data_IF_127701462195
#
_entry.id   IF_127701462195
#
_cell.length_a   1.000
_cell.length_b   1.000
_cell.length_c   1.000
_cell.angle_alpha   90.00
_cell.angle_beta   90.00
_cell.angle_gamma   90.00
#
_symmetry.space_group_name_H-M   'P 1'
#
loop_
_entity.id
_entity.type
_entity.pdbx_description
1 polymer ?
#
# COMPACT_ATOMS: atom_id res chain seq x y z
N UNK A 1 -4.04 -12.52 10.73
CA UNK A 1 -3.02 -11.86 11.59
C UNK A 1 -3.14 -10.53 11.05
N UNK A 2 -3.10 -9.00 11.57
CA UNK A 2 -3.45 -7.80 11.09
C UNK A 2 -2.05 -6.95 10.95
N UNK A 3 -1.69 -6.92 9.79
CA UNK A 3 -0.39 -6.35 9.32
C UNK A 3 -1.06 -4.51 9.22
N UNK A 4 0.38 -3.77 8.84
CA UNK A 4 -0.12 -2.12 7.86
C UNK A 4 0.03 -2.85 6.00
N UNK A 5 -0.26 -1.68 5.72
CA UNK A 5 -0.22 -1.86 4.39
C UNK A 5 1.71 -1.71 4.05
N UNK A 6 2.06 -0.91 5.01
CA UNK A 6 3.71 -0.98 5.09
C UNK A 6 4.10 -1.72 5.14
N UNK A 7 4.04 -2.80 6.37
CA UNK A 7 4.77 -4.00 6.46
C UNK A 7 4.46 -5.25 5.07
N UNK A 8 3.15 -5.47 4.96
CA UNK A 8 2.73 -5.89 3.80
C UNK A 8 3.41 -5.70 2.38
N UNK A 9 3.93 -5.05 2.13
CA UNK A 9 4.44 -4.04 0.43
C UNK A 9 5.89 -4.40 1.32
N UNK A 10 6.70 -4.25 2.09
CA UNK A 10 8.16 -4.92 1.87
C UNK A 10 8.32 -6.09 2.39
N UNK A 11 7.34 -6.76 3.13
CA UNK A 11 7.08 -8.70 2.99
C UNK A 11 7.28 -9.04 1.86
N UNK A 12 5.92 -8.80 1.08
CA UNK A 12 5.58 -9.21 -0.27
C UNK A 12 6.29 -8.82 -1.79
N UNK A 13 6.28 -7.63 -1.25
CA UNK A 13 7.38 -6.67 -2.64
C UNK A 13 8.41 -6.32 -2.41
N UNK A 14 9.92 -6.12 -1.87
CA UNK A 14 10.65 -5.27 -1.81
C UNK A 14 11.08 -4.78 -2.18
N UNK A 15 10.63 -4.93 -3.84
CA UNK A 15 11.28 -3.72 -5.02
C UNK A 15 10.52 -2.70 -4.66
N UNK A 16 9.37 -2.45 -4.66
CA UNK A 16 8.62 -1.50 -4.24
C UNK A 16 8.93 -0.53 -2.67
N UNK A 17 10.09 -1.09 -2.36
CA UNK A 17 10.98 0.16 -1.70
C UNK A 17 11.47 1.69 -2.09
N UNK A 18 11.99 1.24 -3.59
CA UNK A 18 13.11 2.20 -4.05
C UNK A 18 11.50 3.14 -4.69
N UNK A 19 10.32 3.43 -3.96
CA UNK A 19 9.23 4.01 -4.74
C UNK A 19 8.52 4.28 -3.70
N UNK A 20 9.09 3.97 -2.31
CA UNK A 20 8.18 4.11 -1.20
C UNK A 20 7.82 6.01 -0.91
N UNK A 21 8.58 6.50 -1.44
CA UNK A 21 8.55 8.46 -0.98
C UNK A 21 7.19 8.87 -1.90
N UNK A 22 6.81 7.67 -2.81
CA UNK A 22 6.52 8.32 -4.15
C UNK A 22 5.45 7.18 -4.34
N UNK A 23 4.97 6.47 -3.87
CA UNK A 23 4.00 5.54 -4.49
C UNK A 23 2.45 5.72 -3.34
N UNK A 24 1.45 5.43 -3.69
CA UNK A 24 0.40 5.78 -2.88
C UNK A 24 -0.55 4.22 -2.69
N UNK A 25 -0.90 4.18 -2.06
CA UNK A 25 -1.71 2.93 -1.60
C UNK A 25 -3.57 3.34 -1.72
N UNK A 26 -4.09 1.98 -2.19
CA UNK A 26 -5.68 1.89 -1.79
C UNK A 26 -5.74 0.25 -1.11
N UNK A 27 -6.81 0.28 -0.09
CA UNK A 27 -7.76 -0.45 0.10
C UNK A 27 -8.45 -0.39 0.07
N UNK A 28 -8.93 -1.69 -0.63
CA UNK A 28 -10.66 -2.10 -1.21
C UNK A 28 -11.49 -0.78 -2.14
N UNK A 29 -10.47 -0.79 -2.79
CA UNK A 29 -10.61 0.70 -3.52
C UNK A 29 -10.56 2.29 -3.36
N UNK A 30 -10.83 2.60 -1.75
CA UNK A 30 -10.53 3.06 -0.99
C UNK A 30 -8.99 3.88 -0.80
N UNK A 31 -8.41 5.33 -0.87
CA UNK A 31 -7.12 5.54 -0.73
C UNK A 31 -6.84 4.90 0.89
N UNK A 32 -6.06 4.54 1.19
CA UNK A 32 -5.72 4.47 2.54
C UNK A 32 -4.17 4.88 2.71
N UNK A 33 -3.77 4.96 3.67
CA UNK A 33 -2.25 5.07 4.28
C UNK A 33 -1.66 4.06 3.96
N UNK A 34 -0.25 4.73 4.44
CA UNK A 34 0.45 3.49 4.51
C UNK A 34 0.45 2.46 6.28
N UNK A 35 0.35 3.26 6.83
CA UNK A 35 -0.30 2.92 8.30
C UNK A 35 -1.38 1.97 8.69
N UNK A 36 -1.74 2.05 7.89
CA UNK A 36 -3.53 1.43 7.54
C UNK A 36 -3.19 0.20 7.82
N UNK A 37 -4.58 -0.65 8.65
CA UNK A 37 -4.08 -1.99 9.08
C UNK A 37 -5.37 -2.53 8.13
N UNK A 38 -4.90 -3.93 7.35
CA UNK A 38 -5.20 -4.82 6.97
C UNK A 38 -5.31 -6.35 6.94
N UNK A 39 -6.34 -6.76 6.53
CA UNK A 39 -7.24 -8.25 7.17
C UNK A 39 -7.12 -8.95 6.20
N UNK A 40 -7.33 -10.37 6.68
CA UNK A 40 -7.16 -11.53 5.51
C UNK A 40 -8.81 -11.15 4.26
N UNK A 41 -8.43 -11.06 3.29
CA UNK A 41 -9.52 -10.97 2.24
C UNK A 41 -9.14 -9.31 1.99
N UNK A 42 -8.64 -8.50 2.38
CA UNK A 42 -8.42 -7.29 2.38
C UNK A 42 -7.66 -7.34 0.97
N UNK A 43 -8.29 -6.43 -0.36
CA UNK A 43 -7.26 -6.03 -1.37
C UNK A 43 -6.56 -4.76 -1.40
N UNK A 44 -5.44 -5.03 -1.94
CA UNK A 44 -4.56 -3.77 -1.66
C UNK A 44 -3.73 -3.43 -3.07
N UNK A 45 -4.09 -2.27 -3.43
CA UNK A 45 -3.82 -1.73 -4.62
C UNK A 45 -1.94 -0.54 -4.13
N UNK A 46 -1.22 -0.83 -4.82
CA UNK A 46 0.07 0.27 -5.22
C UNK A 46 -0.26 0.96 -6.52
N UNK A 47 -0.60 2.62 -6.13
CA UNK A 47 -0.49 3.42 -7.14
C UNK A 47 0.76 4.15 -7.76
N UNK A 48 1.54 4.36 -8.70
CA UNK A 48 2.09 5.29 -9.21
C UNK A 48 1.72 6.40 -8.79
N UNK A 49 2.80 7.45 -8.47
CA UNK A 49 2.54 8.72 -8.61
C UNK A 49 1.56 9.31 -8.78
N UNK A 50 0.28 9.82 -8.60
CA UNK A 50 -0.52 10.35 -9.22
C UNK A 50 -0.75 11.84 -9.15
N UNK A 51 -0.04 12.44 -10.01
CA UNK A 51 -0.43 13.95 -9.97
C UNK A 51 -2.09 14.47 -9.99
N UNK A 52 -2.66 14.68 -8.71
CA UNK A 52 -4.09 14.87 -8.72
C UNK A 52 -4.68 16.17 -9.64
N UNK A 53 -4.89 15.65 -10.77
CA UNK A 53 -5.01 16.89 -11.98
C UNK A 53 -5.07 16.17 -13.32
#
# INVERSE_FOLDING_TARGET
MRVTVRLFARLEFPELARYERSISSALNADYARMDQRVSDGDEIAFLPPVSGG
#
